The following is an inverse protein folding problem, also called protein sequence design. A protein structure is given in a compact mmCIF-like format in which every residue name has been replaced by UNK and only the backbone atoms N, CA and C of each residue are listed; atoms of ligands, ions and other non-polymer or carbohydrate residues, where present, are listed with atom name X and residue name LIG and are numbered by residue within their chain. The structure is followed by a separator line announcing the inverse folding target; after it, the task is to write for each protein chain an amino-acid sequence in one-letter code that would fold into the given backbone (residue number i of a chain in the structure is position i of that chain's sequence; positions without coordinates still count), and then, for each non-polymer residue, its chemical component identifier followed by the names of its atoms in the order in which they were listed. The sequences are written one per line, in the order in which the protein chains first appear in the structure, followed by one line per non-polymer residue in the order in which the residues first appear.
data_IF_412114217161
#
_entry.id   IF_412114217161
#
_cell.length_a   1.000
_cell.length_b   1.000
_cell.length_c   1.000
_cell.angle_alpha   90.00
_cell.angle_beta   90.00
_cell.angle_gamma   90.00
#
_symmetry.space_group_name_H-M   'P 1'
#
loop_
_entity.id
_entity.type
_entity.pdbx_description
1 polymer ?
#
# COMPACT_ATOMS: atom_id res chain seq x y z
N UNK A 1 12.13 -28.27 0.57
CA UNK A 1 12.16 -27.65 0.31
C UNK A 1 12.90 -26.69 0.66
N UNK A 2 13.53 -25.99 0.86
CA UNK A 2 14.00 -24.70 1.60
C UNK A 2 13.81 -23.22 1.26
N UNK A 3 13.45 -22.17 1.83
CA UNK A 3 13.48 -20.65 1.62
C UNK A 3 14.61 -20.62 0.91
N UNK A 4 14.50 -19.68 -0.18
CA UNK A 4 15.83 -18.70 -0.87
C UNK A 4 15.72 -17.35 -0.34
N UNK A 5 17.18 -17.27 -0.42
CA UNK A 5 17.49 -15.28 -0.04
C UNK A 5 18.01 -14.67 -1.50
N UNK A 6 17.03 -14.06 -1.81
CA UNK A 6 17.61 -13.11 -3.33
C UNK A 6 17.09 -11.53 -2.88
N UNK A 7 17.82 -10.76 -3.19
CA UNK A 7 17.39 -9.59 -3.90
C UNK A 7 15.96 -8.93 -4.35
N UNK A 8 15.41 -7.61 -3.62
CA UNK A 8 14.40 -7.30 -4.49
C UNK A 8 14.31 -7.53 -6.22
N UNK A 9 15.68 -6.69 -6.79
CA UNK A 9 16.03 -6.38 -8.09
C UNK A 9 16.06 -7.69 -8.38
N UNK A 10 16.01 -8.79 -7.80
CA UNK A 10 16.18 -10.20 -8.43
C UNK A 10 15.34 -10.92 -9.23
N UNK A 11 14.05 -10.46 -8.60
CA UNK A 11 12.51 -10.51 -8.64
C UNK A 11 11.78 -10.01 -9.49
N UNK A 12 11.95 -8.33 -9.72
CA UNK A 12 10.90 -7.40 -10.05
C UNK A 12 11.96 -6.22 -10.53
N UNK A 13 10.95 -5.85 -11.85
CA UNK A 13 11.92 -4.40 -12.17
C UNK A 13 11.47 -3.07 -11.08
N UNK A 14 12.21 -2.03 -11.10
CA UNK A 14 12.06 -1.15 -10.04
C UNK A 14 12.24 0.37 -10.33
N UNK A 15 11.27 0.93 -10.54
CA UNK A 15 11.35 2.86 -11.15
C UNK A 15 10.52 3.37 -10.53
N UNK A 16 10.81 5.05 -10.89
CA UNK A 16 10.28 6.49 -10.59
C UNK A 16 9.02 6.72 -11.61
N UNK A 17 8.09 7.18 -11.03
CA UNK A 17 7.17 8.17 -11.81
C UNK A 17 7.49 9.18 -12.62
N UNK A 18 6.67 10.08 -13.19
CA UNK A 18 7.16 11.09 -14.18
C UNK A 18 6.16 12.10 -14.02
N UNK A 19 5.07 11.91 -13.32
CA UNK A 19 4.44 12.99 -12.76
C UNK A 19 4.42 13.59 -11.95
N UNK A 20 3.72 15.02 -11.16
CA UNK A 20 3.76 15.64 -9.85
C UNK A 20 2.46 15.64 -9.32
N UNK A 21 2.81 16.40 -8.52
CA UNK A 21 1.30 16.35 -7.18
C UNK A 21 0.19 17.20 -8.35
N UNK A 22 0.43 18.28 -8.65
CA UNK A 22 0.00 19.08 -9.12
C UNK A 22 -0.78 18.82 -10.59
N UNK A 23 -0.37 17.31 -11.36
CA UNK A 23 -1.21 16.89 -12.16
C UNK A 23 -2.45 15.83 -11.54
N UNK A 24 -2.84 16.23 -10.57
CA UNK A 24 -3.95 15.08 -10.12
C UNK A 24 -5.07 16.11 -10.08
N UNK A 25 -6.25 15.14 -10.96
CA UNK A 25 -7.52 15.61 -11.29
C UNK A 25 -8.62 15.04 -10.35
N UNK A 26 -9.42 15.80 -9.53
CA UNK A 26 -10.75 15.11 -8.80
C UNK A 26 -11.24 14.35 -9.09
N UNK A 27 -11.40 14.28 -10.91
CA UNK A 27 -12.35 13.75 -11.56
C UNK A 27 -11.79 12.94 -12.69
N UNK A 28 -10.35 12.57 -11.88
CA UNK A 28 -9.43 11.78 -13.11
C UNK A 28 -10.09 10.05 -13.24
N UNK A 29 -9.64 9.97 -13.99
CA UNK A 29 -9.83 8.11 -14.48
C UNK A 29 -9.90 7.40 -13.80
N UNK A 30 -8.31 7.46 -13.72
CA UNK A 30 -7.13 6.59 -12.48
C UNK A 30 -6.67 6.20 -11.66
N UNK A 31 -6.35 5.72 -10.65
CA UNK A 31 -5.60 5.73 -9.65
C UNK A 31 -4.25 6.63 -9.86
N UNK A 32 -4.01 7.66 -8.96
CA UNK A 32 -2.53 8.47 -9.06
C UNK A 32 -1.88 8.27 -7.52
N UNK A 33 -1.38 7.63 -7.87
CA UNK A 33 -0.46 7.24 -6.40
C UNK A 33 1.21 8.37 -6.27
N UNK A 34 0.67 9.06 -5.13
CA UNK A 34 1.90 10.26 -4.60
C UNK A 34 2.30 9.86 -3.38
N UNK A 35 2.74 10.50 -2.42
CA UNK A 35 3.96 10.05 -1.72
C UNK A 35 3.12 10.25 -0.35
N UNK A 36 1.69 9.69 -0.14
CA UNK A 36 0.54 9.99 0.88
C UNK A 36 0.21 8.71 0.77
N UNK A 37 -0.64 7.78 1.81
CA UNK A 37 -1.36 7.08 1.95
C UNK A 37 -2.49 7.09 1.27
N UNK A 38 -3.01 8.37 1.02
CA UNK A 38 -4.20 9.15 0.30
C UNK A 38 -4.24 8.52 -1.44
N UNK A 39 -4.66 7.66 -2.03
CA UNK A 39 -4.87 7.69 -3.26
C UNK A 39 -5.44 8.78 -3.87
N UNK A 40 -5.13 9.46 -5.03
CA UNK A 40 -5.36 10.74 -5.81
C UNK A 40 -5.80 10.21 -6.93
N UNK A 41 -6.40 11.13 -8.01
CA UNK A 41 -6.96 10.48 -9.30
C UNK A 41 -6.12 11.45 -10.64
N UNK A 42 -5.92 10.70 -11.67
CA UNK A 42 -5.48 11.67 -12.67
C UNK A 42 -6.24 10.85 -14.49
N UNK A 43 -6.01 11.47 -14.99
CA UNK A 43 -6.31 11.41 -16.19
C UNK A 43 -5.49 10.77 -17.25
N UNK A 44 -4.35 10.40 -17.03
CA UNK A 44 -3.29 9.49 -17.59
C UNK A 44 -3.28 8.37 -17.11
N UNK A 45 -2.54 7.36 -17.19
CA UNK A 45 -1.86 6.13 -16.79
C UNK A 45 -0.57 6.07 -17.73
N UNK A 46 0.35 5.37 -17.17
CA UNK A 46 2.08 5.21 -17.02
C UNK A 46 1.90 4.03 -17.22
N UNK A 47 1.16 3.19 -16.76
CA UNK A 47 1.59 1.85 -16.33
C UNK A 47 0.38 1.16 -16.54
N UNK A 48 0.11 -0.30 -17.10
CA UNK A 48 -0.86 -1.37 -16.59
C UNK A 48 -0.62 -2.72 -16.14
N UNK A 49 -1.05 -2.53 -15.09
CA UNK A 49 -0.28 -4.17 -14.71
C UNK A 49 -0.26 -4.05 -12.91
N UNK A 50 0.15 -5.41 -12.55
CA UNK A 50 0.49 -5.48 -10.87
C UNK A 50 1.94 -4.64 -10.58
N UNK A 51 1.62 -4.30 -9.73
CA UNK A 51 2.53 -3.52 -9.31
C UNK A 51 2.69 -2.83 -7.60
N UNK A 52 3.57 -2.85 -6.60
CA UNK A 52 3.36 -2.11 -5.80
C UNK A 52 4.56 -0.79 -5.69
N UNK A 53 3.64 0.05 -5.04
CA UNK A 53 4.20 1.60 -4.73
C UNK A 53 4.51 1.94 -3.44
N UNK A 54 5.53 2.79 -3.20
CA UNK A 54 6.17 2.88 -2.06
C UNK A 54 6.56 4.49 -2.01
N UNK A 55 6.27 5.41 -1.54
CA UNK A 55 7.28 6.64 -1.17
C UNK A 55 8.70 6.72 -1.29
N UNK A 56 9.16 7.73 -1.74
CA UNK A 56 10.77 7.79 -2.08
C UNK A 56 11.26 8.54 -1.07
N UNK A 57 10.89 9.80 -1.23
CA UNK A 57 10.85 10.54 -0.04
C UNK A 57 9.60 11.52 1.22
N UNK A 58 10.30 12.14 2.16
CA UNK A 58 9.25 12.78 2.81
C UNK A 58 8.60 11.73 4.26
N UNK A 59 7.46 12.08 4.93
CA UNK A 59 6.88 11.85 6.08
C UNK A 59 6.37 10.32 5.97
N UNK A 60 6.18 10.52 4.29
CA UNK A 60 6.07 8.86 3.96
C UNK A 60 6.73 7.49 3.99
N UNK A 61 8.03 8.15 3.86
CA UNK A 61 9.12 6.97 3.72
C UNK A 61 9.35 6.02 4.66
N UNK A 62 9.39 4.62 3.91
CA UNK A 62 9.13 2.98 4.53
C UNK A 62 7.66 3.19 5.78
N UNK A 63 6.48 3.78 5.26
CA UNK A 63 5.39 3.98 5.89
C UNK A 63 4.53 3.65 4.90
N UNK A 64 4.70 4.42 3.74
CA UNK A 64 3.84 4.47 2.90
C UNK A 64 3.59 3.48 1.58
N UNK A 65 2.80 2.29 1.40
CA UNK A 65 2.89 1.31 0.50
C UNK A 65 1.21 0.90 -0.21
N UNK A 66 1.47 0.64 -1.53
CA UNK A 66 -0.21 0.47 -2.21
C UNK A 66 -0.08 -0.64 -3.24
N UNK A 67 -0.59 -1.37 -3.25
CA UNK A 67 -0.60 -2.45 -4.47
C UNK A 67 -1.79 -2.12 -5.13
N UNK A 68 -1.43 -2.49 -6.31
CA UNK A 68 -2.53 -2.29 -7.39
C UNK A 68 -2.14 -3.30 -8.89
N UNK A 69 -3.31 -3.59 -9.21
CA UNK A 69 -3.21 -4.19 -10.78
C UNK A 69 -4.31 -3.83 -11.60
N UNK A 70 -3.63 -3.10 -12.64
CA UNK A 70 -4.80 -2.23 -13.64
C UNK A 70 -4.01 -1.09 -14.22
N UNK A 71 -4.50 0.05 -14.58
CA UNK A 71 -3.98 1.71 -15.11
C UNK A 71 -3.88 1.89 -14.16
N UNK A 72 -2.46 2.40 -14.09
CA UNK A 72 -2.39 3.77 -12.61
C UNK A 72 -1.55 5.09 -13.57
N UNK A 73 -1.12 5.94 -12.57
CA UNK A 73 -0.25 6.81 -13.13
C UNK A 73 0.45 7.14 -11.17
N UNK A 74 1.79 7.44 -11.83
CA UNK A 74 2.49 7.95 -10.10
C UNK A 74 3.37 9.00 -10.69
N UNK A 75 3.82 9.67 -8.98
CA UNK A 75 4.47 10.95 -9.14
C UNK A 75 6.17 10.30 -9.23
N UNK A 76 6.77 10.95 -9.65
CA UNK A 76 8.12 11.04 -9.64
C UNK A 76 9.18 10.45 -8.68
N UNK A 77 8.49 11.18 -7.41
CA UNK A 77 9.07 10.50 -6.22
C UNK A 77 8.69 9.29 -5.27
N UNK A 78 7.94 8.52 -6.02
CA UNK A 78 7.29 6.95 -6.10
C UNK A 78 8.22 6.33 -6.46
N UNK A 79 8.45 4.99 -5.89
CA UNK A 79 8.88 3.76 -6.62
C UNK A 79 7.98 2.63 -7.00
N UNK A 80 7.86 2.39 -7.91
CA UNK A 80 6.90 1.19 -8.20
C UNK A 80 7.82 -0.12 -8.44
N UNK A 81 7.62 -1.33 -7.91
CA UNK A 81 8.19 -2.53 -8.10
C UNK A 81 6.96 -3.37 -9.24
N UNK A 82 7.49 -3.76 -10.10
CA UNK A 82 6.43 -4.41 -10.96
C UNK A 82 7.22 -5.51 -12.12
N UNK A 83 6.45 -6.01 -13.28
CA UNK A 83 7.75 -7.08 -14.00
C UNK A 83 8.06 -8.08 -12.96
N UNK A 84 7.05 -8.67 -12.05
CA UNK A 84 7.50 -10.04 -10.86
C UNK A 84 8.05 -10.85 -11.75
N UNK A 85 8.85 -11.77 -11.95
CA UNK A 85 9.42 -13.13 -12.40
C UNK A 85 8.37 -14.21 -12.33
N UNK A 86 8.01 -15.29 -13.46
CA UNK A 86 7.39 -16.47 -13.21
C UNK A 86 6.97 -16.68 -11.90
N UNK A 87 8.22 -17.30 -11.36
CA UNK A 87 8.05 -18.17 -9.59
C UNK A 87 7.94 -16.96 -8.25
N UNK A 88 7.49 -15.32 -8.85
CA UNK A 88 6.91 -14.91 -8.01
C UNK A 88 5.84 -14.23 -7.82
N UNK A 89 5.10 -14.28 -6.72
CA UNK A 89 3.66 -13.59 -6.53
C UNK A 89 3.92 -12.27 -5.63
N UNK A 90 3.42 -11.28 -7.13
CA UNK A 90 3.62 -9.72 -6.53
C UNK A 90 2.75 -9.50 -5.40
N UNK A 91 1.77 -9.82 -4.81
CA UNK A 91 1.06 -9.95 -3.73
C UNK A 91 2.00 -10.45 -2.36
N UNK A 92 2.79 -11.41 -2.54
CA UNK A 92 3.44 -12.14 -1.11
C UNK A 92 4.60 -10.99 -1.33
N UNK A 93 5.29 -10.72 -2.37
CA UNK A 93 6.45 -9.52 -2.54
C UNK A 93 5.84 -8.29 -1.53
N UNK A 94 4.33 -7.57 -1.63
CA UNK A 94 3.78 -6.98 -1.34
C UNK A 94 3.95 -6.77 0.61
N UNK A 95 3.26 -7.55 1.10
CA UNK A 95 3.13 -8.30 2.30
C UNK A 95 4.94 -7.94 3.32
N UNK A 96 5.84 -8.94 2.40
CA UNK A 96 6.73 -9.23 2.71
C UNK A 96 7.73 -7.84 3.08
N UNK A 97 7.58 -7.08 1.71
CA UNK A 97 8.21 -5.59 1.66
C UNK A 97 7.38 -4.49 2.73
N UNK A 98 6.23 -4.40 2.81
CA UNK A 98 5.74 -3.65 3.61
C UNK A 98 6.02 -4.20 5.04
N UNK A 99 6.06 -5.13 5.55
CA UNK A 99 6.78 -5.90 6.86
C UNK A 99 8.39 -5.27 7.34
N UNK A 100 9.13 -5.50 5.86
CA UNK A 100 10.66 -5.47 6.41
C UNK A 100 11.17 -3.79 5.80
N UNK A 101 10.47 -3.05 4.75
CA UNK A 101 11.25 -2.22 4.23
C UNK A 101 11.56 -1.18 5.35
N UNK A 102 10.98 -0.24 6.46
CA UNK A 102 11.06 0.47 7.41
C UNK A 102 12.15 0.26 8.01
N UNK A 103 12.65 -1.06 8.62
CA UNK A 103 13.56 -1.50 9.41
C UNK A 103 14.99 -1.48 7.98
N UNK A 104 14.80 -2.03 6.47
CA UNK A 104 15.61 -1.64 5.62
C UNK A 104 16.29 -0.54 5.68
N UNK A 105 15.15 0.50 5.53
CA UNK A 105 15.51 2.12 5.51
C UNK A 105 16.62 2.71 6.61
N UNK A 106 15.97 2.02 8.17
CA UNK A 106 16.90 2.53 9.09
C UNK A 106 17.88 2.17 9.57
N UNK A 107 18.31 1.02 8.73
CA UNK A 107 19.59 0.59 8.78
C UNK A 107 20.52 1.66 7.57
N UNK A 108 20.07 2.35 7.21
CA UNK A 108 20.92 3.21 5.76
C UNK A 108 20.93 4.69 6.65
N UNK A 109 20.43 4.77 7.70
CA UNK A 109 19.74 5.84 8.57
C UNK A 109 20.70 6.08 9.75
N UNK A 110 21.76 4.85 10.20
CA UNK A 110 22.37 4.57 11.34
C UNK A 110 23.21 6.08 11.54
N UNK A 111 23.11 6.76 10.92
CA UNK A 111 23.52 8.86 11.14
C UNK A 111 22.84 9.75 11.15
N UNK A 112 21.49 9.52 10.85
CA UNK A 112 20.77 10.70 10.87
C UNK A 112 19.39 10.08 10.35
N UNK A 113 18.13 11.38 10.16
CA UNK A 113 16.91 11.05 9.10
C UNK A 113 16.88 10.73 8.09
N UNK A 114 16.73 9.51 7.34
CA UNK A 114 16.44 9.57 6.20
C UNK A 114 15.21 10.42 5.09
N UNK A 115 15.83 11.55 4.50
CA UNK A 115 15.27 12.27 4.16
C UNK A 115 14.51 11.81 3.07
N UNK A 116 15.39 11.00 2.56
CA UNK A 116 14.87 9.74 0.82
C UNK A 116 15.58 9.00 0.84
N UNK A 117 14.46 7.42 0.32
CA UNK A 117 15.04 6.37 -0.25
C UNK A 117 15.91 6.35 -1.27
N UNK A 118 16.71 5.88 -1.69
CA UNK A 118 17.49 5.63 -2.58
C UNK A 118 17.00 4.53 -3.78
N UNK A 119 17.19 4.20 -4.80
CA UNK A 119 17.08 2.89 -5.45
C UNK A 119 17.52 1.47 -4.76
N UNK A 120 18.95 1.80 -4.49
CA UNK A 120 19.95 0.62 -3.65
C UNK A 120 18.95 0.25 -2.68
N UNK A 121 18.52 0.93 -1.86
CA UNK A 121 17.82 0.85 -0.18
C UNK A 121 16.77 -0.44 -0.56
N UNK A 122 16.26 -0.29 -1.75
CA UNK A 122 15.04 -1.02 -1.99
C UNK A 122 15.65 -2.44 -3.28
N UNK A 123 16.79 -2.06 -3.88
CA UNK A 123 17.51 -3.00 -4.64
C UNK A 123 18.08 -4.26 -4.24
N UNK A 124 18.67 -3.36 -3.39
CA UNK A 124 19.42 -4.29 -2.48
C UNK A 124 19.07 -5.21 -1.11
N UNK A 125 17.38 -5.02 -0.67
CA UNK A 125 16.63 -5.74 0.38
C UNK A 125 16.34 -7.24 -0.04
N UNK A 126 17.15 -7.55 0.57
CA UNK A 126 16.78 -9.40 1.16
C UNK A 126 15.35 -9.65 1.18
N UNK A 127 15.15 -10.62 0.08
CA UNK A 127 13.44 -10.80 0.58
C UNK A 127 13.93 -12.83 0.96
N UNK A 128 13.15 -13.28 1.53
CA UNK A 128 13.44 -14.75 1.88
C UNK A 128 11.71 -15.47 1.30
N UNK A 129 12.39 -15.99 -0.18
CA UNK A 129 11.68 -16.67 -0.90
C UNK A 129 11.09 -17.86 -1.06
N UNK A 130 9.52 -18.24 -0.34
CA UNK A 130 9.34 -19.30 -0.48
C UNK A 130 8.88 -20.10 -1.39
N UNK A 131 8.91 -21.62 -1.72
CA UNK A 131 8.36 -22.20 -2.94
C UNK A 131 6.90 -21.32 -3.81
N UNK A 132 6.57 -21.19 -4.31
CA UNK A 132 5.93 -20.34 -5.64
C UNK A 132 4.14 -21.05 -5.02
N UNK A 133 3.75 -22.31 -4.68
CA UNK A 133 2.31 -22.77 -4.10
C UNK A 133 2.48 -21.82 -2.22
N UNK A 134 3.88 -21.58 -1.78
CA UNK A 134 3.63 -21.23 -0.69
C UNK A 134 3.58 -19.82 -0.12
N UNK A 135 4.26 -19.33 -1.19
CA UNK A 135 3.84 -17.73 -1.39
C UNK A 135 2.35 -17.09 -1.98
N UNK A 136 1.66 -18.38 -2.62
CA UNK A 136 0.33 -18.24 -3.30
C UNK A 136 -0.29 -18.50 -1.63
N UNK A 137 -0.34 -18.81 -0.85
CA UNK A 137 -1.32 -19.62 0.27
C UNK A 137 -0.52 -18.43 1.43
N UNK A 138 0.60 -17.85 1.38
CA UNK A 138 0.59 -17.12 2.42
C UNK A 138 0.12 -15.30 1.81
N UNK A 139 -0.07 -15.43 0.83
CA UNK A 139 -0.67 -14.40 -0.49
C UNK A 139 -2.33 -14.36 0.09
N UNK A 140 -2.45 -15.23 -0.04
CA UNK A 140 -4.71 -15.63 0.00
C UNK A 140 -4.54 -15.23 1.73
N UNK A 141 -3.95 -16.04 2.53
CA UNK A 141 -4.58 -15.97 3.80
C UNK A 141 -3.94 -14.21 4.12
N UNK A 142 -3.24 -13.66 4.04
CA UNK A 142 -2.81 -12.22 4.59
C UNK A 142 -3.86 -11.47 3.89
N UNK A 143 -3.87 -11.68 2.04
CA UNK A 143 -4.95 -10.52 1.63
C UNK A 143 -6.52 -10.92 2.29
N UNK A 144 -7.00 -12.66 2.84
CA UNK A 144 -8.60 -12.33 3.51
C UNK A 144 -8.28 -12.02 4.76
N UNK A 145 -7.01 -11.55 5.48
CA UNK A 145 -7.47 -11.02 6.67
C UNK A 145 -7.47 -9.19 6.33
N UNK A 146 -6.71 -8.82 5.54
CA UNK A 146 -6.98 -7.63 5.10
C UNK A 146 -8.22 -7.37 4.80
N UNK A 147 -8.78 -8.21 4.21
CA UNK A 147 -10.36 -7.52 3.17
C UNK A 147 -11.05 -7.95 4.65
N UNK A 148 -11.06 -8.68 5.98
CA UNK A 148 -11.81 -9.03 6.75
C UNK A 148 -11.63 -7.67 7.39
N UNK A 149 -10.34 -6.98 7.90
CA UNK A 149 -9.63 -5.54 8.73
C UNK A 149 -10.94 -4.17 7.60
N UNK A 150 -10.32 -4.50 6.70
CA UNK A 150 -11.71 -3.24 6.35
C UNK A 150 -12.89 -3.14 6.44
N UNK A 151 -13.65 -4.46 6.17
CA UNK A 151 -14.85 -4.77 6.21
C UNK A 151 -15.30 -4.49 7.63
N UNK A 152 -14.53 -4.76 8.87
CA UNK A 152 -15.14 -4.29 10.25
C UNK A 152 -14.92 -3.05 10.25
N UNK A 153 -13.81 -2.25 9.72
CA UNK A 153 -13.50 -1.16 10.06
C UNK A 153 -14.79 -0.10 9.13
N UNK A 154 -15.43 -0.39 7.96
CA UNK A 154 -16.47 0.47 7.69
C UNK A 154 -17.36 -0.01 8.28
N UNK A 155 -17.82 -1.37 9.18
CA UNK A 155 -19.09 -1.32 10.05
C UNK A 155 -18.68 -0.55 10.71
N UNK A 156 -17.69 -0.38 11.68
CA UNK A 156 -17.09 0.85 12.59
C UNK A 156 -18.00 1.81 12.51
N UNK A 157 -17.57 2.73 11.17
CA UNK A 157 -17.92 3.78 10.60
C UNK A 157 -19.38 4.12 10.34
N UNK A 158 -20.07 2.83 10.45
CA UNK A 158 -21.82 2.87 9.99
C UNK A 158 -22.17 2.89 11.47
N UNK A 159 -21.75 2.26 12.73
CA UNK A 159 -21.49 2.37 13.63
C UNK A 159 -22.04 3.49 14.51
N UNK A 160 -21.00 4.14 14.28
CA UNK A 160 -20.40 5.46 14.82
C UNK A 160 -21.31 6.82 14.12
N UNK A 161 -21.77 6.30 12.84
CA UNK A 161 -22.95 7.59 12.24
C UNK A 161 -24.08 7.33 12.69
N UNK A 162 -24.52 5.65 12.84
CA UNK A 162 -25.55 5.54 13.63
C UNK A 162 -26.05 5.74 15.03
N UNK A 163 -24.95 5.82 15.86
CA UNK A 163 -24.66 6.36 16.73
C UNK A 163 -25.24 7.49 17.25
N UNK A 164 -24.23 8.41 16.14
CA UNK A 164 -24.25 9.98 16.42
C UNK A 164 -25.64 10.51 15.60
N UNK A 165 -26.64 9.95 15.13
CA UNK A 165 -27.78 9.87 14.95
C UNK A 165 -29.17 9.59 15.55
N UNK A 166 -28.56 8.64 16.23
CA UNK A 166 -29.65 8.19 17.38
C UNK A 166 -29.63 8.92 18.71
N UNK A 167 -28.49 9.37 18.98
CA UNK A 167 -28.08 10.59 20.21
C UNK A 167 -29.10 11.54 19.55
N UNK A 168 -28.94 12.39 18.30
CA UNK A 168 -29.66 13.74 18.64
C UNK A 168 -30.75 13.14 18.36
N UNK A 169 -31.50 12.18 17.92
CA UNK A 169 -32.65 11.78 17.78
C UNK A 169 -33.79 11.64 19.87
N UNK A 170 -32.61 10.88 20.43
CA UNK A 170 -33.10 10.51 21.95
C UNK A 170 -32.64 11.51 22.71
N UNK A 171 -31.87 12.12 22.86
CA UNK A 171 -31.43 13.34 23.94
C UNK A 171 -31.94 14.57 23.35
N UNK A 172 -32.65 15.08 22.16
CA UNK A 172 -33.39 16.01 22.09
C UNK A 172 -35.00 15.50 22.39
N UNK A 173 -35.53 14.59 22.52
CA UNK A 173 -36.87 13.76 22.89
C UNK A 173 -37.94 13.55 21.71
N UNK A 174 -36.58 14.19 20.26
CA UNK A 174 -37.54 13.47 18.64
C UNK A 174 -37.50 11.93 18.68
N UNK A 175 -37.44 11.14 19.56
CA UNK A 175 -37.40 9.70 19.35
C UNK A 175 -38.05 10.05 21.02
N UNK A 176 -38.44 9.15 21.42
CA UNK A 176 -38.88 8.48 22.90
C UNK A 176 -38.99 6.76 23.22
N UNK A 177 -37.85 6.32 24.19
CA UNK A 177 -37.90 4.89 24.74
C UNK A 177 -39.01 4.70 24.78
N UNK A 178 -39.77 3.57 24.60
CA UNK A 178 -40.90 2.91 25.75
C UNK A 178 -40.25 2.67 27.02
N UNK A 179 -40.98 2.69 28.45
CA UNK A 179 -40.35 2.42 29.64
C UNK A 179 -41.61 1.92 29.78
N UNK A 180 -41.64 0.28 29.77
CA UNK A 180 -42.30 -0.73 30.39
C UNK A 180 -42.17 -0.67 32.02
#
# INVERSE_FOLDING_TARGET
TTWEIVKISDVCDIQTGGKDTQDADLNGKYPFFVRSQIEKRINSYSYDGEAILTAGDGVGTGKVFHYINGKFDFHQRVYKLSEFKKNVIGKFVYFYFKKNFLKQVERYSAKGSVDSVRLEMIAGMALVLPPLVEQEKIADVLTSLDDQIESIELKLVQLESLKKSLMGDLLTGRVRVSVN
#
